data_IF_068889890466
#
_entry.id   IF_068889890466
#
_cell.length_a   1.000
_cell.length_b   1.000
_cell.length_c   1.000
_cell.angle_alpha   90.00
_cell.angle_beta   90.00
_cell.angle_gamma   90.00
#
_symmetry.space_group_name_H-M   'P 1'
#
loop_
_entity.id
_entity.type
_entity.pdbx_description
1 polymer ?
#
# COMPACT_ATOMS: atom_id res chain seq x y z
N UNK A 1 3.22 3.06 -14.75
CA UNK A 1 2.74 4.29 -15.83
C UNK A 1 1.21 4.70 -15.70
N UNK A 2 1.02 6.17 -16.17
CA UNK A 2 -0.18 6.14 -16.53
C UNK A 2 -0.44 5.84 -17.95
N UNK A 3 -1.54 5.25 -18.18
CA UNK A 3 -2.05 5.07 -19.68
C UNK A 3 -3.39 5.58 -19.88
N UNK A 4 -4.01 6.41 -20.62
CA UNK A 4 -4.87 6.65 -21.01
C UNK A 4 -5.49 7.77 -19.95
N UNK A 5 -4.71 8.31 -18.53
CA UNK A 5 -5.27 8.62 -17.79
C UNK A 5 -5.39 7.60 -16.60
N UNK A 6 -5.23 6.22 -16.69
CA UNK A 6 -5.45 5.68 -15.55
C UNK A 6 -4.01 5.23 -15.26
N UNK A 7 -3.65 4.89 -13.86
CA UNK A 7 -2.25 4.22 -13.86
C UNK A 7 -2.43 2.50 -14.08
N UNK A 8 -1.35 2.01 -14.31
CA UNK A 8 -1.79 0.49 -14.81
C UNK A 8 -0.10 0.04 -15.12
N UNK A 9 0.00 -1.12 -15.17
CA UNK A 9 1.38 -2.17 -15.62
C UNK A 9 0.64 -2.32 -17.12
N UNK A 10 1.97 -1.33 -17.53
CA UNK A 10 1.96 -1.70 -19.41
C UNK A 10 1.90 -3.00 -20.01
N UNK A 11 2.71 -3.67 -19.14
CA UNK A 11 2.92 -5.21 -19.91
C UNK A 11 1.48 -5.80 -19.58
N UNK A 12 0.18 -5.43 -18.55
CA UNK A 12 -0.94 -6.39 -18.57
C UNK A 12 -1.96 -5.58 -19.52
N UNK A 13 -1.47 -4.10 -19.85
CA UNK A 13 -2.99 -3.14 -20.29
C UNK A 13 -2.68 -4.02 -22.37
N UNK A 14 -3.93 -4.34 -22.73
CA UNK A 14 -3.84 -4.17 -24.09
C UNK A 14 -4.18 -3.23 -24.76
N UNK A 15 -3.32 -3.26 -25.62
CA UNK A 15 -3.72 -1.90 -26.34
C UNK A 15 -5.16 -1.87 -27.23
N UNK A 16 -5.90 -3.03 -27.64
CA UNK A 16 -6.87 -3.04 -28.06
C UNK A 16 -8.22 -2.52 -27.06
N UNK A 17 -8.13 -2.21 -25.44
CA UNK A 17 -8.37 -1.47 -24.61
C UNK A 17 -8.76 -0.12 -24.65
N UNK A 18 -7.40 0.62 -25.80
CA UNK A 18 -7.33 1.98 -25.95
C UNK A 18 -8.40 2.27 -26.69
N UNK A 19 -8.81 3.19 -27.55
CA UNK A 19 -9.52 3.96 -28.35
C UNK A 19 -9.04 4.76 -28.87
N UNK A 20 -8.00 5.12 -30.16
CA UNK A 20 -7.33 6.20 -31.07
C UNK A 20 -5.89 6.13 -30.48
N UNK A 21 -5.75 7.64 -30.35
CA UNK A 21 -3.73 7.79 -29.89
C UNK A 21 -3.91 7.58 -28.26
N UNK A 22 -2.94 6.73 -28.02
CA UNK A 22 -2.29 6.01 -26.96
C UNK A 22 -1.45 7.24 -25.97
N UNK A 23 -2.38 8.25 -24.81
CA UNK A 23 -1.48 8.72 -24.10
C UNK A 23 -0.41 8.04 -23.09
N UNK A 24 1.16 8.67 -22.74
CA UNK A 24 1.45 7.54 -22.31
C UNK A 24 2.41 8.42 -21.42
N UNK A 25 2.33 8.30 -20.15
CA UNK A 25 3.03 9.21 -19.41
C UNK A 25 3.46 8.47 -17.99
N UNK A 26 4.66 8.97 -16.94
CA UNK A 26 5.42 8.61 -16.16
C UNK A 26 4.45 8.60 -15.07
N UNK A 27 3.94 7.91 -13.93
CA UNK A 27 3.30 7.88 -12.56
C UNK A 27 3.48 9.34 -12.25
N UNK A 28 1.85 9.88 -11.91
CA UNK A 28 1.51 11.02 -11.47
C UNK A 28 2.58 11.67 -10.10
N UNK A 29 2.78 12.86 -10.83
CA UNK A 29 2.90 13.68 -9.27
C UNK A 29 4.20 13.37 -8.90
N UNK A 30 5.00 12.50 -9.24
CA UNK A 30 6.80 11.96 -8.97
C UNK A 30 6.91 13.15 -9.77
N UNK A 31 8.30 13.14 -8.93
CA UNK A 31 10.01 13.92 -9.47
C UNK A 31 10.41 12.99 -10.74
N UNK A 32 10.63 13.34 -12.35
CA UNK A 32 10.52 12.64 -13.41
C UNK A 32 12.21 12.71 -13.62
N UNK A 33 12.77 11.60 -13.36
CA UNK A 33 14.22 11.30 -13.52
C UNK A 33 14.92 11.16 -14.87
N UNK A 34 14.13 10.42 -15.96
CA UNK A 34 14.22 10.56 -17.53
C UNK A 34 12.66 9.71 -17.75
N UNK A 35 12.27 10.42 -19.06
CA UNK A 35 11.06 10.12 -19.87
C UNK A 35 10.23 9.39 -19.25
N UNK A 36 9.93 7.97 -19.06
CA UNK A 36 8.83 7.46 -18.17
C UNK A 36 9.49 6.58 -16.68
N UNK A 37 10.26 7.08 -16.28
CA UNK A 37 10.96 6.55 -15.43
C UNK A 37 11.12 7.87 -14.07
N UNK A 38 10.03 7.85 -13.20
CA UNK A 38 9.37 8.33 -11.77
C UNK A 38 10.80 8.04 -11.13
N UNK A 39 10.93 8.95 -10.26
CA UNK A 39 11.88 8.68 -8.73
C UNK A 39 10.78 8.19 -7.51
N UNK A 40 11.44 6.91 -7.27
CA UNK A 40 10.08 6.19 -6.00
C UNK A 40 11.20 6.21 -4.67
N UNK A 41 11.94 6.90 -4.30
CA UNK A 41 12.89 7.03 -3.48
C UNK A 41 11.82 7.14 -2.21
N UNK A 42 11.31 8.24 -2.20
CA UNK A 42 9.93 8.84 -1.01
C UNK A 42 9.34 7.26 -0.77
N UNK A 43 8.74 6.81 -1.69
CA UNK A 43 7.62 5.65 -1.90
C UNK A 43 7.96 4.50 -1.03
N UNK A 44 9.72 4.36 -1.56
CA UNK A 44 10.13 2.83 -0.91
C UNK A 44 10.92 3.11 0.52
N UNK A 45 11.50 4.17 1.26
CA UNK A 45 11.47 5.25 2.58
C UNK A 45 10.15 4.76 3.00
N UNK A 46 9.14 5.01 2.73
CA UNK A 46 7.91 4.83 3.59
C UNK A 46 7.49 3.72 3.51
N UNK A 47 7.86 2.72 2.75
CA UNK A 47 7.21 1.37 2.72
C UNK A 47 8.28 0.90 4.04
N UNK A 48 9.37 1.12 3.93
CA UNK A 48 10.45 0.74 5.24
C UNK A 48 9.91 1.23 6.56
N UNK A 49 9.58 2.76 6.42
CA UNK A 49 9.37 3.16 7.86
C UNK A 49 8.37 2.43 8.63
N UNK A 50 7.04 2.19 7.89
CA UNK A 50 6.12 0.32 8.30
C UNK A 50 6.63 -0.68 8.95
N UNK A 51 8.56 -0.74 8.63
CA UNK A 51 9.01 -2.03 9.24
C UNK A 51 8.32 -3.54 8.59
N UNK A 52 8.50 -3.55 7.32
CA UNK A 52 7.61 -4.72 6.90
C UNK A 52 8.35 -6.32 6.71
N UNK A 53 8.80 -6.33 8.12
CA UNK A 53 9.19 -7.67 8.11
C UNK A 53 8.35 -7.90 9.82
N UNK A 54 8.38 -9.27 9.54
CA UNK A 54 8.02 -10.43 10.99
C UNK A 54 9.14 -9.71 12.41
N UNK A 55 7.80 -9.19 13.58
CA UNK A 55 8.51 -8.86 14.91
C UNK A 55 8.27 -9.81 15.73
N UNK A 56 8.86 -10.71 16.74
CA UNK A 56 8.45 -11.35 17.44
C UNK A 56 9.21 -10.98 19.14
N UNK A 57 8.83 -10.86 20.26
CA UNK A 57 8.96 -10.75 21.12
C UNK A 57 9.47 -11.97 21.87
N UNK A 58 8.86 -13.19 21.61
CA UNK A 58 9.17 -14.68 22.06
C UNK A 58 10.21 -15.22 21.31
N UNK A 59 11.00 -16.07 22.08
CA UNK A 59 12.27 -16.73 21.01
C UNK A 59 11.90 -17.56 19.59
N UNK A 60 12.57 -17.71 18.66
CA UNK A 60 12.27 -18.61 17.58
C UNK A 60 11.77 -20.23 17.82
N UNK A 61 11.27 -20.40 17.48
CA UNK A 61 10.52 -21.96 17.53
C UNK A 61 11.73 -23.02 16.77
N UNK A 62 11.43 -24.08 17.39
CA UNK A 62 12.61 -24.65 16.42
C UNK A 62 12.16 -25.42 15.60
N UNK A 63 10.89 -25.39 15.10
CA UNK A 63 10.02 -25.31 13.77
C UNK A 63 9.90 -24.40 13.11
N UNK A 64 8.88 -24.69 11.91
CA UNK A 64 8.04 -23.52 11.89
C UNK A 64 6.68 -22.29 12.39
N UNK A 65 7.00 -21.32 12.38
CA UNK A 65 5.84 -20.45 13.17
C UNK A 65 3.82 -21.16 13.31
N UNK A 66 3.81 -21.75 13.77
CA UNK A 66 2.36 -22.04 13.83
C UNK A 66 1.36 -20.71 13.61
N UNK A 67 0.60 -21.08 12.30
CA UNK A 67 -0.39 -20.72 11.72
C UNK A 67 -1.58 -21.11 11.31
N UNK A 68 -2.93 -20.95 11.99
CA UNK A 68 -3.77 -21.39 10.87
C UNK A 68 -4.38 -21.21 9.85
N UNK A 69 -4.97 -22.38 9.19
CA UNK A 69 -5.55 -21.51 8.00
C UNK A 69 -6.60 -20.12 7.85
N UNK A 70 -7.68 -20.11 9.12
CA UNK A 70 -8.45 -19.00 9.31
C UNK A 70 -7.49 -17.51 9.19
N UNK A 71 -6.29 -18.01 10.26
CA UNK A 71 -5.14 -16.37 10.58
C UNK A 71 -4.71 -16.90 9.34
N UNK A 72 -4.18 -17.05 8.69
CA UNK A 72 -3.14 -17.12 7.10
C UNK A 72 -4.42 -16.60 6.06
N UNK A 73 -5.28 -16.55 6.02
CA UNK A 73 -6.39 -16.03 4.94
C UNK A 73 -6.46 -14.60 5.60
N UNK A 74 -6.37 -13.94 6.93
CA UNK A 74 -6.40 -12.31 6.80
C UNK A 74 -5.48 -11.60 5.96
N UNK A 75 -4.16 -12.40 5.92
CA UNK A 75 -3.11 -11.73 4.85
C UNK A 75 -3.74 -11.57 3.84
N UNK A 76 -4.52 -12.35 3.22
CA UNK A 76 -5.07 -12.46 1.72
C UNK A 76 -5.79 -10.69 0.84
N UNK A 77 -5.47 -10.72 0.02
CA UNK A 77 -5.96 -9.15 -0.46
C UNK A 77 -4.82 -8.16 0.01
N UNK A 78 -3.08 -8.67 0.59
CA UNK A 78 -2.76 -7.61 1.24
C UNK A 78 -0.98 -8.28 0.26
N UNK A 79 -0.79 -9.36 0.62
CA UNK A 79 0.44 -10.25 0.38
C UNK A 79 0.73 -9.86 -1.33
N UNK A 80 0.20 -9.95 -1.72
CA UNK A 80 0.20 -10.38 -3.48
C UNK A 80 0.46 -8.36 -4.10
N UNK A 81 0.49 -7.86 -2.96
CA UNK A 81 1.05 -6.08 -3.42
C UNK A 81 2.23 -6.33 -4.29
N UNK A 82 2.81 -6.11 -5.22
CA UNK A 82 3.82 -6.04 -5.96
C UNK A 82 4.82 -4.86 -5.91
N UNK A 83 3.95 -4.16 -4.94
CA UNK A 83 5.06 -2.72 -5.09
C UNK A 83 5.10 -1.75 -6.32
N UNK A 84 4.40 -1.52 -7.21
CA UNK A 84 4.21 -0.98 -8.29
C UNK A 84 4.01 0.85 -8.46
N UNK A 85 3.63 0.78 -7.16
CA UNK A 85 3.13 2.59 -6.92
C UNK A 85 1.71 2.73 -7.63
N UNK A 86 1.29 2.42 -8.15
CA UNK A 86 -0.10 2.41 -9.38
C UNK A 86 -1.43 3.03 -8.57
N UNK A 87 -0.86 2.71 -6.80
CA UNK A 87 -2.68 3.03 -6.25
C UNK A 87 -1.36 4.45 -5.19
N UNK A 88 -0.55 4.40 -4.94
CA UNK A 88 0.04 5.53 -3.94
C UNK A 88 -0.40 6.61 -5.03
N UNK A 89 0.54 6.86 -6.06
CA UNK A 89 0.56 7.99 -7.12
C UNK A 89 -0.92 7.98 -7.98
N UNK A 90 -1.61 7.33 -7.49
CA UNK A 90 -3.35 7.62 -8.40
C UNK A 90 -4.12 8.26 -7.24
N UNK A 91 -3.30 8.72 -5.49
CA UNK A 91 -4.25 9.15 -4.48
C UNK A 91 -3.86 10.75 -4.57
N UNK A 92 -4.96 11.26 -4.71
CA UNK A 92 -4.86 13.10 -4.62
C UNK A 92 -4.38 13.52 -3.17
N UNK A 93 -4.89 12.58 -2.17
CA UNK A 93 -4.15 13.03 -1.05
C UNK A 93 -2.44 12.49 -0.60
N UNK A 94 -2.09 11.31 -1.66
CA UNK A 94 -0.62 11.56 -1.63
C UNK A 94 -0.13 12.48 -2.34
N UNK A 95 -0.61 13.12 -3.76
CA UNK A 95 0.16 14.63 -4.30
C UNK A 95 0.28 15.28 -3.41
N UNK A 96 -0.83 15.97 -2.56
CA UNK A 96 -0.45 16.69 -1.94
C UNK A 96 0.56 16.75 -0.61
N UNK A 97 0.84 16.06 0.04
CA UNK A 97 1.20 15.42 0.84
C UNK A 97 2.08 14.04 0.78
N UNK A 98 2.96 14.28 0.18
CA UNK A 98 3.64 12.90 -0.24
C UNK A 98 4.71 12.72 0.82
N UNK A 99 5.51 14.00 2.06
CA UNK A 99 6.25 13.69 3.21
C UNK A 99 5.62 13.29 4.52
N UNK A 100 3.90 13.09 4.64
CA UNK A 100 3.14 13.01 5.64
C UNK A 100 2.51 11.81 5.82
N UNK A 101 1.83 11.81 4.42
CA UNK A 101 0.89 10.61 4.10
C UNK A 101 1.62 9.61 4.10
N UNK A 102 1.65 8.61 4.33
CA UNK A 102 2.61 7.10 4.08
C UNK A 102 1.62 6.72 2.65
N UNK A 103 0.71 7.19 2.29
CA UNK A 103 0.24 6.48 1.00
C UNK A 103 -0.15 5.01 1.02
N UNK A 104 -1.51 4.21 -0.49
CA UNK A 104 -1.99 3.80 -0.03
C UNK A 104 -1.35 2.25 0.03
N UNK A 105 -0.18 2.40 -0.43
CA UNK A 105 0.93 0.82 -0.84
C UNK A 105 1.50 0.53 0.32
N UNK A 106 1.83 1.75 1.34
CA UNK A 106 2.57 1.49 2.63
C UNK A 106 1.24 1.34 3.66
N UNK A 107 0.64 1.62 3.51
CA UNK A 107 -0.57 1.03 4.69
C UNK A 107 -1.10 -0.14 4.51
N UNK A 108 -0.94 -0.54 2.95
CA UNK A 108 -1.69 -1.83 2.89
C UNK A 108 -0.65 -2.70 3.20
N UNK A 109 0.15 -2.74 2.97
CA UNK A 109 1.53 -3.20 3.47
C UNK A 109 1.77 -3.21 5.34
N UNK A 110 1.29 -2.14 5.47
CA UNK A 110 1.22 -1.89 7.31
C UNK A 110 0.44 -2.87 8.14
N UNK A 111 -0.55 -2.66 7.00
CA UNK A 111 -1.88 -4.02 7.13
C UNK A 111 -2.00 -5.52 7.52
N UNK A 112 -1.43 -5.48 6.39
CA UNK A 112 -0.58 -6.84 6.66
C UNK A 112 0.26 -7.58 7.41
N UNK A 113 1.24 -6.85 8.48
CA UNK A 113 2.01 -7.33 9.52
C UNK A 113 0.74 -6.96 10.77
N UNK A 114 0.15 -6.13 10.50
CA UNK A 114 -1.30 -5.80 11.65
C UNK A 114 -1.90 -7.07 11.99
N UNK A 115 -2.32 -7.82 10.75
CA UNK A 115 -2.79 -8.63 10.60
C UNK A 115 -2.54 -10.19 10.66
N UNK A 116 -1.17 -10.57 10.66
CA UNK A 116 -0.43 -11.47 10.51
C UNK A 116 -0.45 -12.28 12.04
N UNK A 117 -0.66 -13.22 12.48
CA UNK A 117 -1.12 -13.91 13.85
C UNK A 117 -0.30 -14.26 14.35
N UNK A 118 1.19 -13.98 13.53
CA UNK A 118 2.59 -14.47 13.99
C UNK A 118 3.64 -13.46 14.30
N UNK A 119 2.92 -11.85 13.81
CA UNK A 119 3.53 -10.55 14.18
C UNK A 119 3.00 -10.22 16.26
N UNK A 120 3.94 -9.88 16.97
CA UNK A 120 3.79 -9.63 18.09
C UNK A 120 3.80 -8.54 18.38
N UNK A 121 4.04 -7.22 17.39
CA UNK A 121 4.11 -5.78 17.47
C UNK A 121 3.00 -5.06 17.14
N UNK A 122 1.53 -5.60 17.13
CA UNK A 122 0.56 -4.97 16.27
C UNK A 122 0.15 -3.81 16.71
N UNK A 123 0.41 -3.97 18.25
CA UNK A 123 0.38 -2.09 18.75
C UNK A 123 1.04 -1.90 18.81
N UNK A 124 2.53 -1.86 19.27
CA UNK A 124 3.49 -0.75 18.40
C UNK A 124 3.35 -0.28 16.97
N UNK A 125 3.07 -0.90 16.17
CA UNK A 125 2.48 -0.67 14.87
C UNK A 125 1.61 0.43 14.38
N UNK A 126 0.37 -0.07 15.24
CA UNK A 126 -0.63 0.68 15.22
C UNK A 126 0.04 1.85 15.67
N UNK A 127 0.76 2.03 17.15
CA UNK A 127 0.75 2.73 17.49
C UNK A 127 1.69 4.51 16.59
N UNK A 128 2.82 3.35 16.18
CA UNK A 128 3.46 4.58 14.43
C UNK A 128 2.80 5.11 13.83
N UNK A 129 1.35 3.95 13.52
CA UNK A 129 0.47 4.80 12.77
C UNK A 129 -0.68 5.61 12.98
N UNK A 130 -0.97 6.16 14.19
CA UNK A 130 -1.60 7.07 15.21
C UNK A 130 -1.05 8.35 15.18
N UNK A 131 -0.67 9.10 13.76
CA UNK A 131 -0.40 10.37 13.98
C UNK A 131 -1.01 10.88 13.06
N UNK A 132 -1.28 12.24 13.32
CA UNK A 132 -2.32 13.19 12.98
C UNK A 132 -2.22 13.16 11.23
N UNK A 133 -1.57 12.81 10.40
CA UNK A 133 -1.35 12.70 8.86
C UNK A 133 -1.15 11.04 8.07
N UNK A 134 -0.04 10.24 9.05
CA UNK A 134 0.00 9.02 8.00
C UNK A 134 -1.37 8.00 8.20
N UNK A 135 -1.80 7.80 8.85
CA UNK A 135 -2.93 6.92 8.48
C UNK A 135 -4.32 8.34 7.77
N UNK A 136 -4.68 9.34 8.70
CA UNK A 136 -5.95 10.21 8.94
C UNK A 136 -5.99 10.77 7.85
N UNK A 137 -4.67 10.75 7.12
CA UNK A 137 -4.70 11.69 5.77
C UNK A 137 -5.82 11.41 4.45
N UNK A 138 -5.78 10.24 4.70
CA UNK A 138 -6.89 9.44 4.11
C UNK A 138 -8.13 9.80 3.94
N UNK A 139 -8.59 10.17 2.50
CA UNK A 139 -9.96 10.72 2.69
C UNK A 139 -10.71 10.16 1.38
N UNK A 140 -10.78 8.93 1.82
CA UNK A 140 -11.61 7.61 1.08
C UNK A 140 -12.20 8.09 -0.35
N UNK A 141 -10.95 8.44 -0.91
CA UNK A 141 -11.46 8.89 -2.40
C UNK A 141 -11.35 7.62 -3.62
N UNK A 142 -11.40 6.45 -3.43
CA UNK A 142 -11.22 5.09 -3.66
C UNK A 142 -10.34 5.00 -4.71
N UNK A 143 -9.98 6.15 -5.62
CA UNK A 143 -8.69 5.59 -6.83
C UNK A 143 -7.78 4.63 -6.45
N UNK A 144 -6.96 4.43 -5.08
CA UNK A 144 -5.92 3.25 -4.83
C UNK A 144 -6.82 2.05 -4.95
N UNK A 145 -8.03 1.39 -4.86
CA UNK A 145 -8.98 0.28 -5.36
C UNK A 145 -9.02 0.18 -6.72
N UNK A 146 -9.54 1.29 -7.54
CA UNK A 146 -9.56 1.15 -8.78
C UNK A 146 -8.43 1.30 -9.62
N UNK A 147 -7.08 1.71 -9.43
CA UNK A 147 -6.06 1.81 -10.22
C UNK A 147 -5.10 0.10 -9.81
N UNK A 148 -5.39 -0.17 -8.68
CA UNK A 148 -4.68 -1.73 -8.25
C UNK A 148 -5.02 -2.62 -9.96
N UNK A 149 -3.79 -2.90 -10.46
CA UNK A 149 -3.48 -4.05 -11.63
C UNK A 149 -3.90 -5.01 -11.13
N UNK A 150 -3.39 -5.56 -9.82
CA UNK A 150 -3.84 -6.74 -8.70
C UNK A 150 -5.37 -6.69 -8.52
N UNK A 151 -6.14 -6.13 -8.48
CA UNK A 151 -7.22 -6.02 -7.72
C UNK A 151 -7.53 -5.65 -6.33
N UNK A 152 -6.44 -5.53 -5.99
CA UNK A 152 -6.14 -5.43 -4.60
C UNK A 152 -7.36 -3.66 -4.23
N UNK A 153 -7.35 -4.22 -2.64
CA UNK A 153 -8.29 -2.99 -2.02
C UNK A 153 -7.97 -2.38 -0.56
N UNK A 154 -6.33 -1.47 -1.50
CA UNK A 154 -5.80 -0.93 -0.67
C UNK A 154 -6.56 0.35 0.02
N UNK A 155 -7.43 0.55 0.02
CA UNK A 155 -8.89 1.54 1.02
C UNK A 155 -9.09 1.03 1.77
N UNK A 156 -9.52 -0.75 1.68
CA UNK A 156 -10.24 -1.70 2.68
C UNK A 156 -9.02 -1.65 3.80
N UNK A 157 -7.59 -1.81 3.06
CA UNK A 157 -6.86 -1.85 4.24
C UNK A 157 -6.73 -0.91 5.21
N UNK A 158 -6.72 0.41 4.85
CA UNK A 158 -6.60 1.58 5.36
C UNK A 158 -8.11 1.62 6.46
N UNK A 159 -9.06 1.45 5.96
CA UNK A 159 -10.37 1.29 6.48
C UNK A 159 -10.60 0.02 7.91
N UNK A 160 -9.45 -0.76 7.65
CA UNK A 160 -9.55 -1.83 9.05
C UNK A 160 -8.33 -0.95 9.80
N UNK A 161 -7.07 -0.28 9.59
CA UNK A 161 -6.45 0.32 10.49
C UNK A 161 -7.02 1.54 11.34
N UNK A 162 -7.59 2.67 10.51
CA UNK A 162 -8.79 3.24 11.09
C UNK A 162 -10.11 2.68 11.96
N UNK A 163 -10.73 1.20 11.63
CA UNK A 163 -11.25 0.93 12.46
C UNK A 163 -10.81 0.30 13.59
N UNK A 164 -9.71 -0.50 14.14
CA UNK A 164 -8.42 -0.97 14.86
C UNK A 164 -8.03 0.76 15.81
N UNK A 165 -8.08 1.40 15.27
CA UNK A 165 -7.48 2.81 15.76
C UNK A 165 -8.56 2.96 16.59
N UNK A 166 -9.73 3.78 16.18
CA UNK A 166 -10.83 4.10 16.76
C UNK A 166 -11.41 3.13 17.93
N UNK A 167 -11.10 1.35 17.58
CA UNK A 167 -12.17 0.81 19.26
C UNK A 167 -10.40 0.25 20.01
N UNK A 168 -9.20 0.79 19.90
CA UNK A 168 -8.09 0.79 20.85
C UNK A 168 -9.20 1.53 22.15
N UNK A 169 -8.81 0.66 23.43
CA UNK A 169 -9.24 1.04 24.71
C UNK A 169 -8.43 1.52 25.89
#
# INVERSE_FOLDING_TARGET
MNIDGVNTLACTKSIDDVKGDIKISPLPHQPVIKDLVPDLTNFYEQHKSVQPWLKTKSDQPEKEWYQSKEDREKVDGMYECIMCACCSTSCPSYWWNPDKYLGPAALLQANRWIKDSRDEYKEERLDELDDAFKVYSCRTIMNCAKSCPKGLSPAKAIADIKKELATRK
#
